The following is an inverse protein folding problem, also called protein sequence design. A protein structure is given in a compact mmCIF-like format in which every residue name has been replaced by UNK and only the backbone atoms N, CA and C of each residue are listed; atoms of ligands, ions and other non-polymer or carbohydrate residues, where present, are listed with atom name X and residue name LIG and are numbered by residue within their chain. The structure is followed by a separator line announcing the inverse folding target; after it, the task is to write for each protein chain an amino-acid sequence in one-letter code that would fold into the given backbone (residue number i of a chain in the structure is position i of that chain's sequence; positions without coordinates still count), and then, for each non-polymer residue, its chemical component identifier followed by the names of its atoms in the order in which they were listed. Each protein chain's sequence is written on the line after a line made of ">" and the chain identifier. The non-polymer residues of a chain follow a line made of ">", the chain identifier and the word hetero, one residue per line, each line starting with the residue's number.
data_IF_535770971513
#
_entry.id   IF_535770971513
#
_cell.length_a   1.000
_cell.length_b   1.000
_cell.length_c   1.000
_cell.angle_alpha   90.00
_cell.angle_beta   90.00
_cell.angle_gamma   90.00
#
_symmetry.space_group_name_H-M   'P 1'
#
loop_
_entity.id
_entity.type
_entity.pdbx_description
1 polymer ?
#
# COMPACT_ATOMS: atom_id res chain seq x y z
N UNK A 1 -30.27 13.82 27.93
CA UNK A 1 -30.64 14.51 26.58
C UNK A 1 -29.53 13.89 25.69
N UNK A 2 -29.76 13.06 24.44
CA UNK A 2 -29.14 13.19 23.02
C UNK A 2 -28.25 11.71 22.93
N UNK A 3 -28.43 10.70 23.50
CA UNK A 3 -28.11 9.77 22.55
C UNK A 3 -27.76 9.85 21.04
N UNK A 4 -26.67 8.98 20.50
CA UNK A 4 -26.40 9.31 18.84
C UNK A 4 -25.48 10.13 18.31
N UNK A 5 -24.06 9.63 17.96
CA UNK A 5 -24.07 9.44 16.51
C UNK A 5 -22.83 8.87 16.44
N UNK A 6 -23.15 7.64 15.80
CA UNK A 6 -22.45 6.88 15.56
C UNK A 6 -22.93 6.95 13.85
N UNK A 7 -21.80 7.50 13.11
CA UNK A 7 -21.88 7.67 11.54
C UNK A 7 -20.64 7.41 11.02
N UNK A 8 -20.40 6.74 10.35
CA UNK A 8 -21.15 5.67 9.60
C UNK A 8 -19.73 4.40 9.34
N UNK A 9 -20.00 3.30 9.88
CA UNK A 9 -19.44 2.25 9.09
C UNK A 9 -20.39 1.76 7.92
N UNK A 10 -19.58 2.68 6.47
CA UNK A 10 -20.27 1.79 5.21
C UNK A 10 -19.33 2.62 4.30
N UNK A 11 -18.29 1.02 3.86
CA UNK A 11 -18.13 1.28 2.01
C UNK A 11 -16.35 1.95 2.16
N UNK A 12 -15.63 1.77 2.93
CA UNK A 12 -13.92 1.74 2.41
C UNK A 12 -13.83 -0.15 2.69
N UNK A 13 -13.76 -0.37 1.23
CA UNK A 13 -12.86 -1.80 1.03
C UNK A 13 -11.37 -1.62 1.12
N UNK A 14 -11.11 -1.27 2.53
CA UNK A 14 -9.63 -0.84 2.61
C UNK A 14 -8.74 -1.58 2.12
N UNK A 15 -8.09 -0.80 0.76
CA UNK A 15 -7.16 -1.29 0.02
C UNK A 15 -5.87 -2.48 0.47
N UNK A 16 -5.80 -3.39 0.39
CA UNK A 16 -4.95 -4.59 1.12
C UNK A 16 -3.13 -3.66 1.64
N UNK A 17 -2.97 -3.90 2.88
CA UNK A 17 -2.11 -3.04 3.05
C UNK A 17 -1.05 -3.65 2.32
N UNK A 18 0.73 -2.91 2.19
CA UNK A 18 2.04 -4.01 1.79
C UNK A 18 2.10 -5.50 2.06
N UNK A 19 1.95 -5.39 3.35
CA UNK A 19 2.32 -6.96 4.09
C UNK A 19 1.10 -7.87 3.60
N UNK A 20 -0.25 -7.35 3.29
CA UNK A 20 -1.30 -8.11 2.73
C UNK A 20 -0.79 -8.76 0.93
N UNK A 21 0.02 -7.60 0.64
CA UNK A 21 -0.21 -8.05 -1.00
C UNK A 21 0.99 -8.65 -1.47
N UNK A 22 2.10 -8.39 -0.37
CA UNK A 22 3.93 -9.39 -0.41
C UNK A 22 3.42 -10.70 -0.11
N UNK A 23 2.15 -11.13 0.77
CA UNK A 23 1.93 -12.45 1.09
C UNK A 23 0.87 -13.05 0.30
N UNK A 24 0.19 -12.06 -0.69
CA UNK A 24 -0.49 -13.01 -1.85
C UNK A 24 0.46 -13.26 -3.02
N UNK A 25 1.57 -12.32 -3.35
CA UNK A 25 2.54 -12.27 -4.19
C UNK A 25 3.28 -13.84 -4.01
N UNK A 26 3.75 -14.16 -2.29
CA UNK A 26 4.17 -15.41 -2.06
C UNK A 26 3.39 -16.70 -2.40
N UNK A 27 2.16 -16.88 -2.18
CA UNK A 27 1.36 -17.49 -2.73
C UNK A 27 0.99 -17.64 -4.14
N UNK A 28 1.41 -16.58 -5.09
CA UNK A 28 1.22 -16.51 -6.26
C UNK A 28 2.00 -17.41 -7.02
N UNK A 29 3.53 -16.95 -6.26
CA UNK A 29 4.78 -17.75 -6.69
C UNK A 29 4.78 -19.29 -6.60
N UNK A 30 4.06 -19.61 -5.36
CA UNK A 30 4.12 -21.19 -4.86
C UNK A 30 3.15 -21.56 -5.77
N UNK A 31 1.89 -20.97 -6.06
CA UNK A 31 1.00 -21.37 -7.09
C UNK A 31 1.76 -21.92 -8.64
N UNK A 32 2.03 -20.81 -8.51
CA UNK A 32 3.20 -21.15 -10.55
C UNK A 32 3.95 -21.99 -10.29
N UNK A 33 4.40 -22.11 -9.52
CA UNK A 33 5.68 -23.69 -8.90
C UNK A 33 5.01 -24.86 -9.37
N UNK A 34 4.25 -25.28 -9.46
CA UNK A 34 2.90 -26.30 -9.60
C UNK A 34 3.29 -27.04 -11.03
N UNK A 35 3.43 -28.26 -10.71
CA UNK A 35 3.85 -29.45 -12.14
C UNK A 35 3.01 -29.36 -12.93
N UNK A 36 1.23 -29.22 -12.39
CA UNK A 36 0.18 -29.25 -13.12
C UNK A 36 -0.59 -28.31 -13.31
N UNK A 37 0.10 -26.79 -13.69
CA UNK A 37 -0.56 -25.23 -13.82
C UNK A 37 -0.93 -25.21 -15.01
N UNK A 38 -2.10 -25.10 -15.42
CA UNK A 38 -2.65 -24.74 -16.66
C UNK A 38 -2.56 -23.52 -17.10
N UNK A 39 -2.24 -23.49 -18.54
CA UNK A 39 -1.51 -22.00 -19.23
C UNK A 39 -2.05 -20.91 -18.67
N UNK A 40 -3.83 -20.86 -18.65
CA UNK A 40 -4.52 -19.94 -18.58
C UNK A 40 -4.59 -19.23 -16.94
N UNK A 41 -4.60 -20.80 -16.67
CA UNK A 41 -4.19 -20.02 -15.20
C UNK A 41 -2.89 -19.30 -14.36
N UNK A 42 -2.07 -20.30 -15.11
CA UNK A 42 -0.72 -19.23 -14.98
C UNK A 42 -0.54 -18.07 -15.47
N UNK A 43 -1.28 -17.33 -17.05
CA UNK A 43 -1.53 -15.95 -16.95
C UNK A 43 -2.53 -15.16 -16.47
N UNK A 44 -3.18 -15.95 -15.50
CA UNK A 44 -4.08 -15.27 -14.62
C UNK A 44 -3.60 -14.53 -13.01
N UNK A 45 -2.69 -15.26 -13.12
CA UNK A 45 -1.79 -15.76 -11.76
C UNK A 45 -0.55 -14.44 -11.61
N UNK A 46 -0.28 -14.59 -13.21
CA UNK A 46 0.97 -13.83 -13.13
C UNK A 46 0.08 -12.02 -13.60
N UNK A 47 -0.91 -11.97 -14.17
CA UNK A 47 -1.57 -10.67 -14.24
C UNK A 47 -1.70 -10.21 -13.21
N UNK A 48 -2.49 -11.37 -12.14
CA UNK A 48 -2.38 -10.62 -10.80
C UNK A 48 -1.61 -9.92 -10.02
N UNK A 49 -0.55 -10.93 -10.31
CA UNK A 49 1.01 -10.43 -9.46
C UNK A 49 1.41 -8.88 -9.83
N UNK A 50 1.49 -9.02 -11.37
CA UNK A 50 1.88 -7.63 -11.67
C UNK A 50 1.21 -6.45 -11.25
N UNK A 51 -0.13 -6.48 -11.25
CA UNK A 51 -1.16 -5.96 -10.42
C UNK A 51 -0.52 -5.67 -8.48
N UNK A 52 0.00 -6.56 -7.78
CA UNK A 52 0.16 -7.08 -6.78
C UNK A 52 1.45 -5.54 -6.38
N UNK A 53 2.18 -5.80 -7.21
CA UNK A 53 3.25 -5.45 -7.21
C UNK A 53 3.57 -3.90 -7.97
N UNK A 54 2.95 -3.28 -8.83
CA UNK A 54 2.40 -2.03 -8.81
C UNK A 54 1.89 -1.27 -7.69
N UNK A 55 0.93 -1.87 -6.92
CA UNK A 55 0.20 -1.13 -5.99
C UNK A 55 1.15 -0.88 -5.08
N UNK A 56 2.13 -2.24 -4.64
CA UNK A 56 3.20 -2.24 -3.16
C UNK A 56 4.15 -0.87 -3.90
N UNK A 57 4.54 -0.99 -4.84
CA UNK A 57 5.26 0.64 -5.31
C UNK A 57 4.24 1.60 -5.34
N UNK A 58 3.64 2.03 -5.33
CA UNK A 58 2.66 3.24 -4.80
C UNK A 58 2.93 3.16 -3.48
N UNK A 59 2.20 2.30 -2.83
CA UNK A 59 2.30 2.30 -0.88
C UNK A 59 3.58 2.89 -0.74
N UNK A 60 5.04 2.28 -1.16
CA UNK A 60 6.05 2.75 -0.62
C UNK A 60 6.62 3.94 -1.21
N UNK A 61 6.43 4.71 -2.51
CA UNK A 61 6.61 6.01 -2.90
C UNK A 61 5.45 6.91 -1.91
N UNK A 62 4.25 6.80 -1.35
CA UNK A 62 3.42 7.52 -0.74
C UNK A 62 4.34 7.41 0.69
N UNK A 63 4.48 6.43 1.13
CA UNK A 63 5.25 6.64 2.60
C UNK A 63 6.59 6.86 2.06
N UNK A 64 7.22 7.03 1.28
CA UNK A 64 8.40 7.95 0.90
C UNK A 64 8.30 9.17 1.23
N UNK A 65 7.23 9.72 0.64
CA UNK A 65 7.28 11.31 0.39
C UNK A 65 6.39 11.52 1.86
N UNK A 66 5.99 10.94 2.16
CA UNK A 66 5.34 11.06 4.31
C UNK A 66 6.36 11.21 4.90
N UNK A 67 7.39 10.43 4.55
CA UNK A 67 8.90 10.36 5.34
C UNK A 67 9.86 11.66 5.07
N UNK A 68 9.89 12.08 4.02
CA UNK A 68 10.38 13.20 3.52
C UNK A 68 9.80 14.61 4.01
N UNK A 69 8.29 14.62 4.10
CA UNK A 69 7.71 15.79 4.63
C UNK A 69 7.51 15.49 6.24
N UNK A 70 7.62 14.70 6.65
CA UNK A 70 8.35 14.84 8.21
C UNK A 70 9.93 15.09 8.85
N UNK A 71 10.76 14.62 7.73
CA UNK A 71 12.23 15.22 8.09
C UNK A 71 12.26 17.15 7.74
N UNK A 72 11.28 17.28 6.98
CA UNK A 72 11.41 18.71 6.43
C UNK A 72 12.14 19.12 5.08
N UNK A 73 12.51 17.77 4.57
CA UNK A 73 13.29 17.40 3.55
C UNK A 73 12.41 17.74 2.45
N UNK A 74 12.52 18.84 1.81
CA UNK A 74 11.37 19.08 0.36
C UNK A 74 12.48 18.02 -0.89
N UNK A 75 11.94 17.96 -2.09
CA UNK A 75 13.16 17.64 -3.09
C UNK A 75 14.30 18.49 -3.60
N UNK A 76 14.49 19.36 -2.96
CA UNK A 76 15.74 19.88 -3.77
C UNK A 76 16.90 20.15 -2.47
N UNK A 77 16.50 19.34 -0.77
CA UNK A 77 16.93 19.66 0.23
C UNK A 77 16.95 21.12 0.94
N UNK A 78 15.99 21.89 0.66
CA UNK A 78 15.76 22.58 1.27
C UNK A 78 14.62 22.58 2.71
N UNK A 79 15.63 22.60 3.71
CA UNK A 79 14.81 22.24 5.26
C UNK A 79 14.17 23.72 5.69
N UNK A 80 12.93 23.13 5.57
CA UNK A 80 12.07 24.64 6.23
C UNK A 80 12.32 24.57 7.47
N UNK A 81 13.08 25.42 8.03
CA UNK A 81 12.96 26.13 9.35
C UNK A 81 11.70 25.52 10.12
N UNK A 82 11.72 24.13 11.17
CA UNK A 82 10.73 23.91 12.28
C UNK A 82 9.94 24.87 12.81
N UNK A 83 9.27 25.90 12.95
CA UNK A 83 8.75 26.53 13.70
C UNK A 83 7.99 26.02 14.68
N UNK A 84 8.81 25.59 15.38
CA UNK A 84 8.56 25.69 17.01
C UNK A 84 7.28 26.25 17.78
N UNK A 85 5.99 26.32 17.68
CA UNK A 85 5.02 27.22 18.56
C UNK A 85 5.75 27.48 19.78
N UNK A 86 6.71 29.16 19.90
CA UNK A 86 7.32 29.70 21.21
C UNK A 86 6.01 29.64 21.54
N UNK A 87 5.77 29.12 23.03
CA UNK A 87 4.79 29.18 23.74
C UNK A 87 5.70 30.41 24.87
#
# INVERSE_FOLDING_TARGET
>A
MADRNGAGAADDVEEPGLESRLQRLEKIVASLEAEDLELERALTLFEEGVGHVREAERILARTELRVEELLGEGPDGERRPFQGEDG
#
